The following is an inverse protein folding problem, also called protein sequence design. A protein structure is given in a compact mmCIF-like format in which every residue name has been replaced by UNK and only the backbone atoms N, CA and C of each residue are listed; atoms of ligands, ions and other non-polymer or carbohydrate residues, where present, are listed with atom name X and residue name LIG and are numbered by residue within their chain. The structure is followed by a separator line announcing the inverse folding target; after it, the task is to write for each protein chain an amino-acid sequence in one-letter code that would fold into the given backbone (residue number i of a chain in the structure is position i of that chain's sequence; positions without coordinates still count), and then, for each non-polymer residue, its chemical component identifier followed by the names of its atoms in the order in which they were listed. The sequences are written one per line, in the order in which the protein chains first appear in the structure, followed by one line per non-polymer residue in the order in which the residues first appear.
data_IF_440746109469
#
_entry.id   IF_440746109469
#
_cell.length_a   1.000
_cell.length_b   1.000
_cell.length_c   1.000
_cell.angle_alpha   90.00
_cell.angle_beta   90.00
_cell.angle_gamma   90.00
#
_symmetry.space_group_name_H-M   'P 1'
#
loop_
_entity.id
_entity.type
_entity.pdbx_description
1 polymer ?
#
# COMPACT_ATOMS: atom_id res chain seq x y z
N UNK A 1 -20.46 3.47 -13.92
CA UNK A 1 -21.41 2.84 -13.26
C UNK A 1 -22.38 2.88 -12.49
N UNK A 2 -23.43 2.16 -12.45
CA UNK A 2 -24.84 2.30 -11.88
C UNK A 2 -24.68 2.09 -10.46
N UNK A 3 -25.26 2.46 -9.44
CA UNK A 3 -25.40 1.93 -8.16
C UNK A 3 -25.94 0.54 -8.31
N UNK A 4 -26.43 0.15 -9.08
CA UNK A 4 -26.96 -1.38 -8.95
C UNK A 4 -25.90 -2.23 -9.93
N UNK A 5 -25.08 -2.42 -10.48
CA UNK A 5 -23.99 -2.65 -10.80
C UNK A 5 -22.73 -2.97 -9.75
N UNK A 6 -22.70 -1.35 -9.04
CA UNK A 6 -21.52 -1.66 -7.69
C UNK A 6 -22.02 -2.54 -6.60
N UNK A 7 -23.56 -2.41 -6.46
CA UNK A 7 -24.22 -3.17 -5.65
C UNK A 7 -24.31 -4.56 -5.94
N UNK A 8 -24.46 -5.40 -6.83
CA UNK A 8 -23.96 -6.13 -7.50
C UNK A 8 -22.67 -7.15 -7.52
N UNK A 9 -21.67 -6.14 -7.51
CA UNK A 9 -20.39 -6.61 -7.55
C UNK A 9 -19.69 -6.90 -6.42
N UNK A 10 -20.11 -6.13 -5.08
CA UNK A 10 -19.89 -6.18 -3.81
C UNK A 10 -20.43 -6.86 -2.94
N UNK A 11 -21.58 -7.46 -3.64
CA UNK A 11 -22.50 -8.52 -3.54
C UNK A 11 -21.96 -9.82 -3.23
N UNK A 12 -21.29 -10.32 -4.43
CA UNK A 12 -20.14 -11.39 -4.56
C UNK A 12 -19.34 -11.78 -3.01
N UNK A 13 -19.59 -12.75 -2.52
CA UNK A 13 -18.21 -13.46 -1.44
C UNK A 13 -16.87 -13.11 -2.20
N UNK A 14 -16.46 -13.62 -2.94
CA UNK A 14 -15.24 -13.77 -3.38
C UNK A 14 -14.55 -11.83 -4.08
N UNK A 15 -15.41 -11.21 -4.16
CA UNK A 15 -15.03 -10.25 -3.82
C UNK A 15 -14.61 -9.41 -2.60
N UNK A 16 -15.68 -9.66 -1.66
CA UNK A 16 -15.20 -9.42 -0.45
C UNK A 16 -14.24 -9.96 0.58
N UNK A 17 -14.63 -11.49 0.51
CA UNK A 17 -13.35 -11.82 0.46
C UNK A 17 -12.02 -11.73 0.13
N UNK A 18 -11.45 -11.40 -1.10
CA UNK A 18 -10.31 -10.37 -1.40
C UNK A 18 -10.13 -9.25 -1.15
N UNK A 19 -11.07 -8.62 -0.84
CA UNK A 19 -10.71 -7.49 -0.44
C UNK A 19 -10.31 -7.35 1.00
N UNK A 20 -10.96 -8.24 2.14
CA UNK A 20 -10.73 -8.44 3.58
C UNK A 20 -9.86 -8.85 3.67
N UNK A 21 -8.97 -10.15 2.87
CA UNK A 21 -7.67 -10.58 2.68
C UNK A 21 -6.81 -9.19 2.41
N UNK A 22 -6.70 -8.80 1.79
CA UNK A 22 -5.81 -7.40 1.20
C UNK A 22 -5.91 -6.58 2.54
N UNK A 23 -6.78 -6.35 2.88
CA UNK A 23 -7.43 -5.11 4.01
C UNK A 23 -6.83 -6.06 5.51
N UNK A 24 -6.52 -7.17 5.66
CA UNK A 24 -6.29 -7.46 7.11
C UNK A 24 -4.83 -7.03 7.79
N UNK A 25 -5.64 -6.64 9.19
CA UNK A 25 -4.06 -5.53 9.43
C UNK A 25 -3.83 -4.66 8.98
N UNK A 26 -3.94 -4.20 7.82
CA UNK A 26 -3.89 -2.55 7.59
C UNK A 26 -4.49 -1.48 7.81
N UNK A 27 -4.78 -0.36 7.82
CA UNK A 27 -5.56 0.57 8.02
C UNK A 27 -6.21 0.73 6.79
N UNK A 28 -7.01 1.16 7.01
CA UNK A 28 -8.32 1.05 5.60
C UNK A 28 -8.89 2.85 5.69
N UNK A 29 -9.29 2.72 4.41
CA UNK A 29 -9.60 4.14 3.66
C UNK A 29 -10.63 3.75 3.02
N UNK A 30 -12.06 4.63 3.55
CA UNK A 30 -13.35 4.76 2.14
C UNK A 30 -13.35 5.49 1.82
N UNK A 31 -13.74 5.76 0.36
CA UNK A 31 -14.05 6.55 -0.65
C UNK A 31 -15.45 6.98 -0.60
N UNK A 32 -15.79 8.21 -0.23
CA UNK A 32 -17.25 8.46 -0.71
C UNK A 32 -17.36 9.46 -1.44
N UNK A 33 -18.66 9.26 -1.81
CA UNK A 33 -19.44 9.68 -2.86
C UNK A 33 -19.22 11.35 -2.32
N UNK A 34 -19.44 11.54 -1.34
CA UNK A 34 -19.88 13.10 -0.72
C UNK A 34 -18.29 13.85 -1.12
N UNK A 35 -18.99 15.05 -1.44
CA UNK A 35 -17.53 15.89 -1.86
C UNK A 35 -17.12 16.87 -0.83
N UNK A 36 -16.29 17.22 -0.08
CA UNK A 36 -15.91 18.53 1.14
C UNK A 36 -16.58 19.59 -0.14
N UNK A 37 -16.53 20.80 0.72
CA UNK A 37 -16.69 22.42 0.09
C UNK A 37 -16.06 22.62 -1.12
N UNK A 38 -15.17 22.12 -1.12
CA UNK A 38 -14.42 22.60 -2.23
C UNK A 38 -13.94 21.84 -3.57
N UNK A 39 -15.40 20.33 -3.61
CA UNK A 39 -15.55 19.39 -4.48
C UNK A 39 -14.87 18.27 -4.29
N UNK A 40 -13.92 18.07 -3.70
CA UNK A 40 -13.35 16.79 -3.18
C UNK A 40 -13.77 15.84 -2.40
N UNK A 41 -13.38 14.54 -3.44
CA UNK A 41 -14.02 13.54 -2.83
C UNK A 41 -13.38 13.26 -1.38
N UNK A 42 -14.52 12.85 -0.38
CA UNK A 42 -13.73 12.34 1.37
C UNK A 42 -13.36 11.17 1.16
N UNK A 43 -12.05 10.77 1.80
CA UNK A 43 -11.53 9.72 2.25
C UNK A 43 -11.82 9.49 4.10
N UNK A 44 -12.75 8.66 4.07
CA UNK A 44 -12.99 8.25 5.56
C UNK A 44 -12.15 7.39 5.96
N UNK A 45 -11.08 7.61 7.02
CA UNK A 45 -10.35 7.24 7.57
C UNK A 45 -10.29 6.30 9.12
N UNK A 46 -11.11 7.14 9.45
CA UNK A 46 -11.47 6.94 10.97
C UNK A 46 -13.30 6.71 11.39
N UNK A 47 -13.63 6.04 12.37
CA UNK A 47 -15.08 5.93 12.78
C UNK A 47 -15.42 7.27 13.12
N UNK A 48 -16.66 7.42 13.23
CA UNK A 48 -17.72 8.59 13.69
C UNK A 48 -17.34 8.55 15.06
N UNK A 49 -17.04 9.77 14.98
CA UNK A 49 -16.36 10.32 16.52
C UNK A 49 -14.79 10.96 16.31
N UNK A 50 -13.96 10.25 15.36
CA UNK A 50 -12.81 10.50 14.95
C UNK A 50 -11.50 9.40 16.36
N UNK A 51 -12.10 8.61 16.79
CA UNK A 51 -11.40 7.93 17.62
C UNK A 51 -10.52 7.02 17.15
N UNK A 52 -11.08 5.77 16.56
CA UNK A 52 -11.11 4.37 15.92
C UNK A 52 -10.57 4.70 14.33
N UNK A 53 -9.47 3.88 14.16
CA UNK A 53 -8.86 3.65 12.91
C UNK A 53 -9.73 2.66 12.29
N UNK A 54 -10.24 2.66 10.93
CA UNK A 54 -11.05 2.15 10.37
C UNK A 54 -10.33 0.45 9.56
N UNK A 55 -10.70 -0.86 9.76
CA UNK A 55 -10.07 -1.63 9.63
C UNK A 55 -11.12 -2.68 9.07
N UNK A 56 -11.20 -3.84 8.33
CA UNK A 56 -11.98 -4.70 7.51
C UNK A 56 -11.27 -5.95 8.65
N UNK A 57 -12.23 -6.68 8.88
CA UNK A 57 -11.60 -7.71 9.92
C UNK A 57 -12.14 -8.90 9.51
N UNK A 58 -13.17 -8.85 8.19
CA UNK A 58 -13.86 -10.44 7.32
C UNK A 58 -14.60 -9.61 6.76
N UNK A 59 -14.86 -10.48 5.33
CA UNK A 59 -15.94 -10.33 4.31
C UNK A 59 -16.99 -9.72 4.53
N UNK A 60 -17.62 -9.74 6.15
CA UNK A 60 -18.80 -9.14 6.47
C UNK A 60 -19.03 -7.36 6.96
N UNK A 61 -17.63 -7.11 7.38
CA UNK A 61 -16.80 -5.60 6.68
C UNK A 61 -16.95 -5.02 5.91
N UNK A 62 -17.26 -5.74 4.86
CA UNK A 62 -16.98 -4.74 3.39
C UNK A 62 -18.03 -4.00 2.84
N UNK A 63 -17.87 -3.29 3.29
CA UNK A 63 -19.28 -2.11 2.80
C UNK A 63 -19.49 -2.39 1.07
N UNK A 64 -20.50 -2.69 1.11
CA UNK A 64 -21.55 -3.17 -0.65
C UNK A 64 -20.89 -1.80 -1.33
N UNK A 65 -20.68 -0.77 -0.80
CA UNK A 65 -20.94 0.67 -1.99
C UNK A 65 -19.71 1.24 -2.07
N UNK A 66 -18.64 1.38 -1.38
CA UNK A 66 -17.69 1.96 -1.16
C UNK A 66 -16.21 1.55 -2.07
N UNK A 67 -15.44 2.27 -2.52
CA UNK A 67 -14.24 2.39 -2.87
C UNK A 67 -13.08 2.10 -2.10
N UNK A 68 -12.41 0.89 -1.56
CA UNK A 68 -11.54 0.25 -0.30
C UNK A 68 -10.48 0.66 -0.69
N UNK A 69 -9.13 1.02 0.14
CA UNK A 69 -7.86 1.62 -0.02
C UNK A 69 -7.23 0.90 1.55
N UNK A 70 -6.44 0.48 1.49
CA UNK A 70 -5.64 -0.16 2.64
C UNK A 70 -4.19 0.39 2.50
N UNK A 71 -3.27 0.59 3.97
CA UNK A 71 -2.29 1.10 3.77
C UNK A 71 -1.07 0.06 3.42
N UNK A 72 -0.25 0.29 2.75
CA UNK A 72 0.95 -0.58 2.61
C UNK A 72 1.44 -1.23 3.98
N UNK A 73 1.59 -0.35 5.05
CA UNK A 73 1.94 -0.78 6.19
C UNK A 73 0.84 -1.79 6.71
N UNK A 74 0.92 -2.82 7.71
CA UNK A 74 0.96 -3.80 8.26
C UNK A 74 1.30 -4.02 9.86
N UNK A 75 0.05 -3.44 11.00
CA UNK A 75 -0.13 -3.03 12.23
C UNK A 75 -0.26 -4.46 13.29
N UNK A 76 0.70 -4.19 14.15
CA UNK A 76 0.26 -5.51 15.34
C UNK A 76 -1.04 -4.68 15.74
N UNK A 77 -0.95 -3.98 15.70
CA UNK A 77 -2.26 -3.09 16.46
C UNK A 77 -3.42 -1.76 15.95
N UNK A 78 -4.77 -2.10 15.63
CA UNK A 78 -5.18 -1.05 15.00
C UNK A 78 -6.58 -0.31 15.91
N UNK A 79 -6.83 0.21 17.24
CA UNK A 79 -7.39 0.69 18.14
C UNK A 79 -7.57 2.14 18.00
N UNK A 80 -6.40 2.91 17.92
CA UNK A 80 -6.96 4.60 18.17
C UNK A 80 -5.74 4.91 17.02
N UNK A 81 -5.54 6.52 17.30
CA UNK A 81 -4.85 7.23 16.42
C UNK A 81 -3.55 7.35 16.87
N UNK A 82 -2.93 6.70 18.00
CA UNK A 82 -1.82 6.33 18.25
C UNK A 82 -1.24 5.51 17.94
N UNK A 83 -1.86 4.52 17.66
CA UNK A 83 -1.33 3.30 16.93
C UNK A 83 -1.11 3.43 15.58
N UNK A 84 -1.18 4.06 14.50
CA UNK A 84 -0.93 4.65 13.15
C UNK A 84 0.33 5.37 13.81
N UNK A 85 0.26 6.30 14.29
CA UNK A 85 1.44 7.59 14.38
C UNK A 85 2.70 6.68 15.21
N UNK A 86 2.48 5.69 16.20
CA UNK A 86 4.11 4.80 16.60
C UNK A 86 4.40 3.92 15.41
N UNK A 87 5.75 4.09 14.61
CA UNK A 87 6.26 3.47 14.07
C UNK A 87 6.38 1.63 14.27
N UNK A 88 7.22 2.07 15.66
CA UNK A 88 6.96 0.64 16.39
C UNK A 88 6.02 -0.32 16.19
N UNK A 89 4.86 -0.25 15.76
CA UNK A 89 3.58 -1.09 15.82
C UNK A 89 3.37 -1.32 14.22
N UNK A 90 4.08 -0.69 13.28
CA UNK A 90 4.54 -1.50 11.96
C UNK A 90 5.11 -2.50 11.89
N UNK A 91 4.44 -3.62 11.68
CA UNK A 91 4.59 -5.44 11.81
C UNK A 91 5.43 -5.28 10.58
N UNK A 92 5.07 -5.09 9.19
CA UNK A 92 5.79 -5.64 8.43
C UNK A 92 5.15 -4.28 7.36
N UNK A 93 5.95 -3.73 5.85
CA UNK A 93 5.16 -2.74 5.00
C UNK A 93 5.50 -4.13 3.72
N UNK A 94 4.62 -3.06 2.97
CA UNK A 94 4.06 -3.95 1.15
C UNK A 94 5.39 -2.83 0.54
N UNK A 95 6.45 -3.57 0.03
CA UNK A 95 7.18 -2.38 -1.20
C UNK A 95 6.61 -2.63 -2.42
N UNK A 96 6.03 -1.29 -2.82
CA UNK A 96 5.24 -0.97 -4.02
C UNK A 96 5.59 0.26 -4.64
N UNK A 97 5.84 -0.66 -5.88
CA UNK A 97 6.35 0.68 -7.18
C UNK A 97 4.83 0.92 -7.77
N UNK A 98 4.57 2.59 -7.71
CA UNK A 98 3.29 2.96 -8.58
C UNK A 98 3.61 3.32 -9.44
N UNK A 99 2.97 3.36 -10.58
CA UNK A 99 3.36 3.16 -12.42
C UNK A 99 1.93 3.79 -13.03
N UNK A 100 1.85 5.13 -12.79
CA UNK A 100 1.10 5.89 -13.41
C UNK A 100 1.32 6.80 -14.95
N UNK A 101 -0.08 6.39 -15.15
CA UNK A 101 0.03 6.73 -16.87
C UNK A 101 -1.02 7.48 -17.51
N UNK A 102 -1.37 7.69 -18.69
CA UNK A 102 -2.80 7.90 -19.28
C UNK A 102 -3.25 6.52 -19.56
N UNK A 103 -4.66 6.50 -19.81
CA UNK A 103 -5.30 5.13 -20.54
C UNK A 103 -4.74 4.17 -21.29
N UNK A 104 -4.80 5.11 -22.22
CA UNK A 104 -4.41 5.42 -23.97
C UNK A 104 -2.68 4.85 -23.72
N UNK A 105 -2.20 4.60 -22.99
CA UNK A 105 -1.00 4.15 -22.58
C UNK A 105 -0.25 3.44 -21.46
N UNK A 106 -1.70 1.96 -21.63
CA UNK A 106 -1.42 1.00 -20.88
C UNK A 106 -0.53 -0.02 -20.88
N UNK A 107 -0.21 -0.11 -22.56
CA UNK A 107 0.90 -0.90 -23.08
C UNK A 107 2.39 -0.10 -22.40
N UNK A 108 2.44 0.94 -22.21
CA UNK A 108 3.72 1.32 -21.80
C UNK A 108 3.98 1.28 -20.07
N UNK A 109 2.83 1.04 -19.84
CA UNK A 109 2.44 0.84 -18.06
C UNK A 109 2.94 -0.33 -17.64
N UNK A 110 2.06 -1.40 -18.91
CA UNK A 110 2.73 -2.70 -18.55
C UNK A 110 4.21 -3.08 -18.87
N UNK A 111 4.67 -2.69 -19.53
CA UNK A 111 6.16 -2.49 -20.06
C UNK A 111 7.10 -1.83 -18.64
N UNK A 112 6.79 -1.06 -17.88
CA UNK A 112 7.32 -0.50 -17.36
C UNK A 112 7.14 -1.65 -15.94
N UNK A 113 5.99 -2.00 -15.74
CA UNK A 113 6.04 -3.01 -14.71
C UNK A 113 6.93 -4.57 -15.32
N UNK A 114 6.62 -4.66 -15.90
CA UNK A 114 7.45 -5.85 -16.97
C UNK A 114 9.08 -5.57 -16.35
N UNK A 115 9.60 -4.54 -16.85
CA UNK A 115 11.27 -4.41 -16.26
C UNK A 115 11.30 -4.62 -14.67
N UNK A 116 10.33 -3.93 -13.88
CA UNK A 116 10.56 -3.85 -12.72
C UNK A 116 10.42 -5.61 -12.08
N UNK A 117 9.46 -6.13 -12.60
CA UNK A 117 9.10 -7.51 -12.60
C UNK A 117 10.20 -8.56 -12.72
N UNK A 118 10.93 -8.05 -14.10
CA UNK A 118 12.08 -8.66 -14.52
C UNK A 118 13.46 -8.72 -13.96
N UNK A 119 13.42 -7.38 -12.90
CA UNK A 119 14.51 -7.02 -12.27
C UNK A 119 14.50 -7.44 -10.71
N UNK A 120 12.99 -7.89 -10.20
CA UNK A 120 13.02 -8.38 -9.43
C UNK A 120 13.47 -10.07 -9.52
N UNK A 121 13.04 -10.49 -10.49
CA UNK A 121 13.43 -12.02 -10.58
C UNK A 121 14.64 -12.15 -10.95
N UNK A 122 15.73 -11.00 -11.44
CA UNK A 122 17.03 -11.47 -11.45
C UNK A 122 17.76 -11.22 -9.82
N UNK A 123 17.10 -10.75 -9.20
CA UNK A 123 17.51 -10.87 -7.81
C UNK A 123 16.51 -12.29 -7.08
N UNK A 124 16.23 -13.33 -7.57
CA UNK A 124 15.59 -14.25 -7.04
C UNK A 124 14.02 -14.18 -6.82
N UNK A 125 13.31 -12.80 -6.66
CA UNK A 125 12.31 -12.49 -6.27
C UNK A 125 10.94 -13.26 -7.19
N UNK A 126 10.53 -14.51 -7.19
CA UNK A 126 9.91 -14.84 -8.19
C UNK A 126 8.43 -15.68 -8.10
N UNK A 127 8.35 -15.78 -6.26
CA UNK A 127 7.30 -16.14 -5.91
C UNK A 127 6.40 -14.71 -5.58
N UNK A 128 7.14 -13.98 -4.77
CA UNK A 128 6.13 -13.23 -3.72
C UNK A 128 6.11 -11.90 -4.14
N UNK A 129 6.14 -11.81 -5.67
CA UNK A 129 6.39 -10.18 -6.41
C UNK A 129 4.89 -10.76 -7.49
N UNK A 130 3.84 -9.68 -7.43
CA UNK A 130 2.41 -9.55 -8.04
C UNK A 130 2.55 -8.21 -8.80
N UNK A 131 1.60 -8.11 -9.83
CA UNK A 131 1.22 -7.17 -10.21
C UNK A 131 -0.30 -6.54 -9.91
N UNK A 132 -0.77 -5.57 -9.99
CA UNK A 132 -1.99 -4.98 -9.75
C UNK A 132 -2.67 -3.59 -10.82
N UNK A 133 -3.68 -3.42 -11.65
CA UNK A 133 -4.09 -3.11 -12.23
C UNK A 133 -4.85 -2.46 -11.50
N UNK A 134 -4.80 -0.83 -11.61
CA UNK A 134 -5.72 -0.03 -10.51
C UNK A 134 -6.80 0.59 -11.52
N UNK A 135 -6.88 0.44 -12.83
CA UNK A 135 -7.91 0.75 -13.83
C UNK A 135 -6.92 1.84 -14.47
N UNK A 136 -5.76 3.01 -13.95
CA UNK A 136 -5.06 4.10 -14.95
C UNK A 136 -3.82 3.94 -14.53
N UNK A 137 -3.36 2.95 -14.23
CA UNK A 137 -2.03 2.43 -13.59
C UNK A 137 -1.66 1.06 -13.33
N UNK A 138 -0.83 1.04 -13.15
CA UNK A 138 -0.57 -0.36 -12.34
C UNK A 138 0.56 -0.44 -11.25
N UNK A 139 -0.04 -1.12 -10.26
CA UNK A 139 1.54 -1.40 -9.18
C UNK A 139 1.97 -2.71 -9.27
N UNK A 140 3.16 -2.87 -9.06
CA UNK A 140 4.24 -3.83 -8.67
C UNK A 140 4.63 -3.53 -7.78
N UNK A 141 4.15 -5.37 -6.57
CA UNK A 141 4.05 -5.23 -5.35
C UNK A 141 5.17 -6.55 -4.90
N UNK A 142 5.85 -6.32 -3.98
CA UNK A 142 6.55 -7.71 -3.12
C UNK A 142 5.82 -8.01 -2.10
N UNK A 143 5.23 -8.97 -1.72
CA UNK A 143 4.63 -9.51 -0.41
C UNK A 143 5.22 -9.07 0.91
N UNK A 144 4.91 -8.77 1.60
CA UNK A 144 5.93 -8.10 2.74
C UNK A 144 6.27 -9.03 3.53
N UNK A 145 5.76 -10.24 3.81
CA UNK A 145 6.39 -11.45 4.55
C UNK A 145 7.49 -12.51 3.59
N UNK A 146 7.65 -11.63 2.45
CA UNK A 146 9.10 -12.24 2.02
C UNK A 146 10.33 -11.93 2.39
N UNK A 147 9.77 -10.72 2.92
CA UNK A 147 11.25 -10.22 3.76
C UNK A 147 11.26 -10.58 5.37
N UNK A 148 11.98 -11.32 5.59
CA UNK A 148 12.24 -12.19 6.94
C UNK A 148 12.40 -11.28 8.01
N UNK A 149 11.88 -11.33 9.42
CA UNK A 149 12.79 -10.61 10.37
C UNK A 149 14.27 -10.44 10.95
N UNK A 150 14.62 -11.31 10.49
CA UNK A 150 15.98 -11.07 10.61
C UNK A 150 16.61 -9.99 9.66
N UNK A 151 16.24 -9.85 8.24
CA UNK A 151 16.64 -9.07 7.44
C UNK A 151 16.41 -7.45 7.95
N UNK A 152 14.71 -7.25 8.69
CA UNK A 152 14.53 -6.33 9.05
C UNK A 152 15.04 -5.99 10.37
N UNK A 153 16.33 -6.99 10.94
CA UNK A 153 16.43 -6.50 12.24
C UNK A 153 17.60 -5.16 12.22
N UNK A 154 16.78 -4.28 13.27
CA UNK A 154 17.45 -3.23 13.38
C UNK A 154 17.22 -1.90 12.17
N UNK A 155 16.21 -1.75 11.36
CA UNK A 155 15.44 -1.23 10.36
C UNK A 155 14.04 -1.18 10.48
N UNK A 156 13.22 -0.19 10.45
CA UNK A 156 11.38 -0.26 10.57
C UNK A 156 10.87 -0.98 9.17
N UNK A 157 10.15 -1.42 8.83
CA UNK A 157 9.62 -2.12 7.62
C UNK A 157 9.43 -1.09 6.70
N UNK A 158 8.62 -0.17 7.08
CA UNK A 158 8.45 0.84 6.05
C UNK A 158 10.27 1.45 5.58
N UNK A 159 10.92 1.64 6.26
CA UNK A 159 12.21 2.55 5.54
C UNK A 159 12.92 1.21 4.65
N UNK A 160 12.60 -0.24 5.05
CA UNK A 160 13.40 -1.63 3.94
C UNK A 160 12.20 -1.23 2.58
N UNK A 161 10.85 -0.92 2.54
CA UNK A 161 10.02 -1.17 1.58
C UNK A 161 10.49 -0.20 0.86
N UNK A 162 10.36 1.35 1.31
CA UNK A 162 10.82 2.26 1.08
C UNK A 162 12.25 2.53 0.34
N UNK A 163 13.69 1.59 0.75
CA UNK A 163 14.50 1.41 0.13
C UNK A 163 14.62 0.54 -1.02
N UNK A 164 13.73 -0.75 -0.60
CA UNK A 164 14.13 -1.61 -1.99
C UNK A 164 13.20 -0.56 -2.73
N UNK A 165 12.23 -0.24 -3.14
CA UNK A 165 11.40 0.70 -4.19
C UNK A 165 12.12 1.62 -4.87
N UNK A 166 13.02 2.79 -3.86
CA UNK A 166 13.81 3.43 -4.65
C UNK A 166 14.79 3.06 -5.11
N UNK A 167 15.63 1.92 -4.72
CA UNK A 167 16.87 1.26 -4.91
C UNK A 167 16.54 0.46 -6.88
N UNK A 168 15.54 0.07 -6.56
CA UNK A 168 14.96 -0.26 -8.34
C UNK A 168 14.92 0.94 -9.01
N UNK A 169 14.50 1.32 -8.73
CA UNK A 169 13.82 2.69 -9.43
C UNK A 169 15.12 3.47 -10.00
N UNK A 170 16.43 3.50 -9.43
CA UNK A 170 17.70 3.83 -9.12
C UNK A 170 18.78 2.99 -10.37
N UNK A 171 18.48 1.93 -10.23
CA UNK A 171 18.60 0.42 -11.18
C UNK A 171 18.20 0.35 -12.64
N UNK A 172 16.53 0.89 -12.83
CA UNK A 172 15.50 0.96 -14.02
C UNK A 172 15.81 1.90 -14.35
N UNK A 173 16.43 3.02 -13.74
CA UNK A 173 16.12 4.44 -14.53
C UNK A 173 16.77 5.01 -15.87
N UNK A 174 17.53 4.35 -16.07
CA UNK A 174 17.77 4.28 -17.74
C UNK A 174 16.58 3.80 -18.85
N UNK A 175 16.47 2.43 -18.26
CA UNK A 175 15.05 1.61 -18.85
C UNK A 175 13.76 2.33 -19.22
N UNK A 176 12.96 2.87 -17.83
CA UNK A 176 12.40 4.03 -17.88
C UNK A 176 12.52 5.12 -18.61
N UNK A 177 13.40 5.96 -18.96
CA UNK A 177 14.03 6.97 -19.63
C UNK A 177 13.74 6.69 -21.41
N UNK A 178 14.46 5.22 -21.50
CA UNK A 178 14.19 4.70 -22.75
C UNK A 178 12.77 4.59 -22.93
N UNK A 179 11.79 3.44 -22.17
CA UNK A 179 10.49 3.63 -22.23
C UNK A 179 9.91 4.70 -22.92
N UNK A 180 9.50 6.20 -21.95
CA UNK A 180 9.26 6.98 -22.31
C UNK A 180 9.52 7.48 -23.59
N UNK A 181 10.95 7.71 -24.23
CA UNK A 181 11.09 8.06 -25.36
C UNK A 181 10.56 7.36 -26.72
N UNK A 182 10.19 5.51 -26.28
CA UNK A 182 9.77 5.03 -27.58
C UNK A 182 8.16 5.34 -27.50
N UNK A 183 7.52 5.20 -26.55
CA UNK A 183 6.14 4.67 -26.10
C UNK A 183 5.29 5.98 -26.56
N UNK A 184 5.71 7.44 -26.87
CA UNK A 184 4.69 8.65 -26.94
C UNK A 184 3.74 8.46 -25.72
N UNK A 185 4.41 7.75 -24.47
CA UNK A 185 3.81 8.22 -23.40
C UNK A 185 4.39 9.50 -22.22
N UNK A 186 3.99 10.39 -22.83
CA UNK A 186 5.07 11.28 -21.99
C UNK A 186 4.35 11.81 -20.69
N UNK A 187 3.03 10.63 -20.16
CA UNK A 187 2.72 10.75 -18.74
C UNK A 187 3.17 9.93 -17.94
N UNK A 188 3.79 8.94 -18.75
CA UNK A 188 4.27 7.43 -17.62
C UNK A 188 5.67 7.64 -16.56
N UNK A 189 4.93 7.42 -15.31
CA UNK A 189 5.88 7.99 -14.35
C UNK A 189 5.78 6.47 -13.54
N UNK A 190 7.31 6.12 -12.60
CA UNK A 190 7.61 4.84 -12.31
C UNK A 190 7.86 5.69 -10.78
N UNK A 191 7.26 5.62 -9.68
CA UNK A 191 7.16 6.85 -8.60
C UNK A 191 7.26 5.76 -7.03
N UNK A 192 7.95 5.96 -6.43
CA UNK A 192 8.28 5.72 -4.90
C UNK A 192 7.80 6.40 -3.86
N UNK A 193 5.97 5.93 -3.79
CA UNK A 193 5.16 6.36 -3.08
C UNK A 193 5.25 5.82 -1.49
N UNK A 194 5.98 5.32 -1.70
CA UNK A 194 6.63 5.05 0.02
C UNK A 194 6.36 6.18 1.33
N UNK A 195 5.21 5.86 2.09
CA UNK A 195 5.36 6.41 2.97
C UNK A 195 4.71 5.99 4.48
N UNK A 196 4.38 6.55 5.67
CA UNK A 196 3.66 6.09 6.95
C UNK A 196 1.97 6.18 6.41
N UNK A 197 1.26 6.69 5.63
CA UNK A 197 0.14 6.69 5.35
C UNK A 197 -0.45 6.16 4.14
N UNK A 198 0.91 6.13 3.18
CA UNK A 198 0.03 5.65 1.39
C UNK A 198 -0.92 4.31 1.49
N UNK A 199 -1.80 4.55 1.31
CA UNK A 199 -2.96 4.00 0.64
C UNK A 199 -2.94 3.58 -0.58
N UNK A 200 -3.08 2.16 -0.89
CA UNK A 200 -3.21 1.19 -2.53
C UNK A 200 -5.01 0.50 -2.39
N UNK A 201 -5.60 0.94 -3.56
CA UNK A 201 -6.64 0.44 -3.65
C UNK A 201 -6.63 -1.56 -3.30
N UNK A 202 -7.50 -1.86 -2.71
CA UNK A 202 -7.57 -3.42 -2.54
C UNK A 202 -7.98 -3.60 -3.94
N UNK A 203 -7.77 -5.21 -3.63
CA UNK A 203 -7.87 -5.78 -5.13
C UNK A 203 -9.43 -6.26 -5.26
N UNK A 204 -9.92 -6.37 -6.25
CA UNK A 204 -11.25 -6.41 -6.83
C UNK A 204 -11.92 -4.86 -5.90
N UNK A 205 -11.50 -3.97 -5.97
CA UNK A 205 -12.28 -2.75 -5.50
C UNK A 205 -12.15 -2.17 -6.92
N UNK A 206 -13.95 -1.35 -7.06
CA UNK A 206 -13.83 -0.54 -8.10
C UNK A 206 -12.95 0.62 -8.13
N UNK A 207 -12.78 1.24 -9.27
CA UNK A 207 -12.13 2.65 -9.64
C UNK A 207 -13.20 3.94 -9.54
N UNK A 208 -13.15 4.62 -9.03
CA UNK A 208 -14.01 6.09 -8.88
C UNK A 208 -14.67 6.77 -9.87
N UNK A 209 -13.52 6.85 -11.20
CA UNK A 209 -13.77 7.23 -12.24
C UNK A 209 -13.53 6.90 -13.72
N UNK A 210 -13.10 5.44 -13.82
CA UNK A 210 -13.56 4.37 -14.84
C UNK A 210 -14.17 3.15 -14.05
N UNK A 211 -14.53 2.98 -15.40
CA UNK A 211 -15.48 1.48 -15.07
C UNK A 211 -14.63 0.37 -15.56
N UNK A 212 -13.90 0.13 -14.25
CA UNK A 212 -12.97 -0.82 -13.83
C UNK A 212 -12.97 -1.19 -12.76
N UNK A 213 -12.20 -2.83 -12.52
CA UNK A 213 -12.10 -3.74 -11.26
C UNK A 213 -10.52 -3.63 -10.67
N UNK A 214 -10.56 -3.55 -9.50
CA UNK A 214 -8.73 -3.38 -9.20
C UNK A 214 -8.47 -5.07 -9.48
N UNK A 215 -8.21 -5.13 -10.83
CA UNK A 215 -7.32 -6.58 -10.46
C UNK A 215 -5.71 -7.22 -10.29
N UNK A 216 -5.44 -8.13 -9.78
CA UNK A 216 -3.90 -8.48 -9.68
C UNK A 216 -3.58 -9.33 -10.91
N UNK A 217 -2.73 -9.63 -11.32
CA UNK A 217 -2.12 -10.14 -12.57
C UNK A 217 -0.54 -10.83 -12.80
N UNK A 218 -0.84 -11.92 -12.63
CA UNK A 218 0.54 -12.37 -12.63
C UNK A 218 1.69 -12.34 -13.25
N UNK A 219 2.70 -12.43 -12.97
CA UNK A 219 4.07 -12.08 -13.50
C UNK A 219 4.08 -12.48 -14.79
N UNK A 220 3.82 -14.01 -15.19
CA UNK A 220 3.70 -14.15 -16.44
C UNK A 220 3.11 -14.14 -17.39
N UNK A 221 1.81 -13.52 -16.90
CA UNK A 221 0.85 -13.28 -17.67
C UNK A 221 0.77 -11.63 -18.02
N UNK A 222 1.89 -11.26 -18.00
CA UNK A 222 1.65 -9.84 -18.28
C UNK A 222 1.72 -9.61 -19.69
N UNK A 223 2.07 -10.02 -20.58
CA UNK A 223 2.34 -9.98 -22.23
C UNK A 223 0.68 -10.38 -22.90
N UNK A 224 0.31 -11.04 -22.23
CA UNK A 224 -1.28 -11.67 -22.55
C UNK A 224 -2.36 -10.78 -21.94
N UNK A 225 -1.84 -9.20 -20.60
CA UNK A 225 -3.05 -8.61 -20.43
C UNK A 225 -3.03 -7.57 -21.13
N UNK A 226 -4.59 -7.23 -21.30
CA UNK A 226 -5.12 -6.40 -21.96
C UNK A 226 -6.23 -5.20 -20.70
N UNK A 227 -6.61 -4.08 -20.82
CA UNK A 227 -7.29 -3.36 -20.09
C UNK A 227 -9.15 -4.20 -19.57
N UNK A 228 -9.19 -5.08 -20.69
CA UNK A 228 -10.24 -5.28 -20.32
C UNK A 228 -10.68 -6.44 -19.44
N UNK A 229 -9.37 -7.39 -19.26
CA UNK A 229 -9.17 -7.89 -18.11
C UNK A 229 -9.98 -7.21 -16.48
N UNK A 230 -9.86 -6.23 -16.79
CA UNK A 230 -10.56 -5.17 -15.16
C UNK A 230 -12.05 -5.00 -15.35
N UNK A 231 -12.54 -4.98 -16.37
CA UNK A 231 -13.96 -4.90 -16.68
C UNK A 231 -15.45 -5.24 -15.59
N UNK A 232 -16.15 -4.88 -15.30
CA UNK A 232 -16.96 -5.15 -14.18
C UNK A 232 -17.64 -6.32 -14.09
N UNK A 233 -17.92 -6.90 -15.53
CA UNK A 233 -18.71 -8.44 -16.33
C UNK A 233 -18.03 -9.57 -16.16
N UNK A 234 -16.66 -9.14 -16.56
CA UNK A 234 -15.71 -10.16 -16.53
C UNK A 234 -14.28 -10.15 -16.83
N UNK A 235 -14.03 -9.49 -15.31
CA UNK A 235 -12.75 -9.38 -14.81
C UNK A 235 -11.93 -10.74 -14.62
N UNK A 236 -10.99 -10.53 -15.03
CA UNK A 236 -9.45 -11.58 -14.48
C UNK A 236 -8.65 -11.31 -13.78
N UNK A 237 -8.73 -12.09 -12.52
CA UNK A 237 -8.12 -11.66 -11.33
C UNK A 237 -7.46 -12.93 -10.41
N UNK A 238 -5.99 -12.56 -10.42
CA UNK A 238 -4.77 -13.89 -10.17
C UNK A 238 -5.42 -13.77 -8.53
N UNK A 239 -6.16 -14.88 -7.76
CA UNK A 239 -6.24 -14.99 -6.48
C UNK A 239 -4.45 -15.35 -5.47
N UNK A 240 -3.59 -15.36 -6.42
CA UNK A 240 -2.31 -16.17 -5.98
C UNK A 240 -1.80 -15.15 -5.10
N UNK A 241 -1.74 -13.81 -5.13
CA UNK A 241 -1.01 -12.77 -4.59
C UNK A 241 -0.47 -12.93 -3.53
N UNK A 242 -1.41 -13.46 -2.86
CA UNK A 242 -0.67 -14.06 -1.27
C UNK A 242 0.59 -15.02 -1.35
N UNK A 243 0.53 -15.87 -2.46
CA UNK A 243 1.51 -16.74 -2.41
C UNK A 243 3.25 -15.75 -2.34
N UNK A 244 3.94 -16.21 -1.26
CA UNK A 244 4.94 -15.81 -0.59
C UNK A 244 6.18 -17.08 -0.36
N UNK A 245 7.34 -16.49 -0.20
CA UNK A 245 8.72 -17.56 0.30
C UNK A 245 9.38 -16.35 1.40
N UNK A 246 9.05 -17.03 2.18
CA UNK A 246 9.89 -15.61 3.72
C UNK A 246 11.26 -16.16 3.30
N UNK A 247 12.25 -14.83 3.40
CA UNK A 247 13.21 -14.98 2.86
C UNK A 247 14.01 -14.51 1.95
N UNK A 248 12.63 -14.67 0.67
CA UNK A 248 13.04 -14.75 -0.77
C UNK A 248 13.19 -12.81 -1.50
N UNK A 249 13.40 -12.29 -0.42
CA UNK A 249 13.69 -10.52 -0.64
C UNK A 249 14.59 -10.22 -0.06
N UNK A 250 15.09 -11.15 0.80
CA UNK A 250 16.24 -10.88 2.06
C UNK A 250 17.41 -10.26 1.16
N UNK A 251 17.73 -11.12 0.51
CA UNK A 251 19.30 -10.07 -0.47
C UNK A 251 18.83 -8.69 -0.69
N UNK A 252 17.76 -8.15 -1.40
CA UNK A 252 17.93 -7.28 -2.21
C UNK A 252 17.05 -6.19 -1.03
N UNK A 253 16.43 -6.91 -0.04
CA UNK A 253 16.21 -5.72 1.02
C UNK A 253 17.16 -5.16 1.75
N UNK A 254 17.96 -5.75 2.34
CA UNK A 254 19.59 -5.68 2.87
C UNK A 254 20.11 -5.10 1.98
N UNK A 255 20.17 -4.90 0.58
CA UNK A 255 21.72 -4.61 -0.45
C UNK A 255 20.47 -3.07 -0.53
N UNK A 256 19.33 -3.28 -0.54
CA UNK A 256 18.80 -1.77 -1.12
C UNK A 256 18.54 -0.55 0.80
N UNK A 257 18.84 -1.15 1.79
CA UNK A 257 18.80 -0.12 2.97
C UNK A 257 19.92 0.02 3.14
N UNK A 258 20.92 -0.28 3.01
CA UNK A 258 22.18 -0.16 3.18
C UNK A 258 23.13 0.87 1.93
N UNK A 259 22.29 1.15 0.67
CA UNK A 259 22.14 1.97 -0.48
C UNK A 259 21.71 2.69 -0.35
N UNK A 260 20.45 2.94 -0.06
CA UNK A 260 19.86 4.46 -0.01
C UNK A 260 19.71 4.60 0.87
N UNK A 261 19.49 3.97 2.26
CA UNK A 261 18.67 4.61 3.97
C UNK A 261 17.43 3.94 4.08
N UNK A 262 16.95 4.88 5.19
CA UNK A 262 15.60 4.89 5.23
C UNK A 262 14.80 5.98 4.65
N UNK A 263 13.45 5.75 4.47
CA UNK A 263 12.92 6.47 4.37
C UNK A 263 12.89 7.76 4.86
N UNK A 264 12.39 8.95 4.05
CA UNK A 264 12.68 10.42 4.37
C UNK A 264 11.46 11.09 5.21
N UNK A 265 10.35 10.37 5.10
CA UNK A 265 9.29 11.26 5.54
C UNK A 265 8.84 9.83 6.78
N UNK A 266 9.83 9.29 7.33
CA UNK A 266 9.66 8.47 8.54
C UNK A 266 10.15 9.53 9.41
N UNK A 267 9.08 10.29 10.17
CA UNK A 267 9.17 10.75 11.38
C UNK A 267 10.44 10.40 12.56
N UNK A 268 11.44 10.76 12.41
CA UNK A 268 12.05 10.27 13.51
C UNK A 268 12.12 11.05 14.41
N UNK A 269 10.70 10.32 15.36
CA UNK A 269 9.89 10.52 16.90
C UNK A 269 11.33 10.55 17.41
N UNK A 270 11.47 11.76 17.62
CA UNK A 270 11.89 12.29 19.55
C UNK A 270 11.73 11.56 20.23
N UNK A 271 12.07 10.01 21.13
CA UNK A 271 11.60 9.80 22.25
C UNK A 271 11.82 10.81 23.07
N UNK A 272 10.99 11.37 23.99
CA UNK A 272 11.01 12.53 24.69
C UNK A 272 11.98 12.19 25.25
N UNK A 273 13.07 12.51 26.07
CA UNK A 273 14.13 12.43 27.03
C UNK A 273 13.28 12.55 28.61
N UNK A 274 12.53 13.19 28.57
CA UNK A 274 11.56 13.57 29.86
C UNK A 274 9.98 13.50 29.55
N UNK A 275 9.72 12.89 30.88
CA UNK A 275 8.08 13.14 31.30
C UNK A 275 6.93 14.22 30.43
N UNK A 276 6.23 14.21 30.10
CA UNK A 276 5.48 15.23 29.84
C UNK A 276 5.39 16.15 31.13
N UNK A 277 5.17 17.67 30.62
CA UNK A 277 5.76 19.01 31.67
C UNK A 277 4.75 18.77 32.58
N UNK A 278 3.40 18.39 31.91
CA UNK A 278 2.08 17.99 32.88
C UNK A 278 2.15 17.28 34.22
N UNK A 279 3.05 15.86 33.35
CA UNK A 279 3.41 14.77 34.61
C UNK A 279 4.56 15.19 35.52
N UNK A 280 5.58 16.12 35.15
CA UNK A 280 6.23 16.55 35.92
C UNK A 280 5.84 17.73 37.02
N UNK A 281 4.77 18.52 36.39
CA UNK A 281 4.31 19.26 37.68
C UNK A 281 3.25 18.23 38.41
N UNK A 282 3.09 17.23 37.97
CA UNK A 282 2.30 16.79 39.27
C UNK A 282 2.88 16.10 39.90
N UNK A 283 4.14 15.33 39.40
CA UNK A 283 5.10 15.04 40.04
C UNK A 283 5.91 15.67 41.48
N UNK A 284 5.70 17.28 40.87
CA UNK A 284 6.12 18.24 41.88
C UNK A 284 5.27 18.62 42.75
N UNK A 285 3.82 18.94 42.59
CA UNK A 285 2.95 19.34 43.51
C UNK A 285 2.95 18.13 44.18
N UNK A 286 3.03 16.82 44.35
CA UNK A 286 2.89 15.43 45.00
C UNK A 286 3.85 15.47 45.71
N UNK A 287 5.14 15.79 45.44
CA UNK A 287 6.84 16.17 46.07
C UNK A 287 6.10 16.97 47.80
N UNK A 288 5.54 18.35 46.92
CA UNK A 288 5.81 19.54 48.20
C UNK A 288 4.30 19.52 49.26
N UNK A 289 3.61 18.76 48.29
CA UNK A 289 2.35 17.86 49.63
C UNK A 289 2.71 17.29 50.16
N UNK A 290 4.02 16.52 50.43
CA UNK A 290 4.49 15.63 50.96
C UNK A 290 5.70 16.40 52.44
N UNK A 291 5.97 16.91 51.74
CA UNK A 291 7.06 18.05 52.75
C UNK A 291 5.99 18.78 53.85
N UNK A 292 4.93 19.38 53.18
CA UNK A 292 4.32 20.19 54.25
C UNK A 292 3.21 19.01 55.49
N UNK A 293 3.30 17.69 55.47
CA UNK A 293 2.54 16.73 56.62
C UNK A 293 3.82 16.62 58.02
#
# INVERSE_FOLDING_TARGET
MSPNEVARHYSDPRVREEIARFAAGRWVGLHCSEKDGRGRSLLVRYSKGGGAPLKIRNEQDVAKLLLLFATANVYRRLASVEDIADVSNVSACTPTWDIDNAPEGWEATIMAAREIVSFLESQGITKSAFVKWSGRGAHVHVHQDAISREALRGSSPLDVAYAVVEYVNRKLRQKFEELLAQSKAVDLRVENEMDPQRMFSCPLSLHREVNSVCVCIKPNELDDFSPEWSSIDGYKHDFGWIEHAVGEADGLAIKAIETVGGCPSTMKFRRRKHPPLDEQIMGWIERIGDENR
#
